data_IF_364027809045
#
_entry.id   IF_364027809045
#
_cell.length_a   1.000
_cell.length_b   1.000
_cell.length_c   1.000
_cell.angle_alpha   90.00
_cell.angle_beta   90.00
_cell.angle_gamma   90.00
#
_symmetry.space_group_name_H-M   'P 1'
#
loop_
_entity.id
_entity.type
_entity.pdbx_description
1 polymer ?
#
# COMPACT_ATOMS: atom_id res chain seq x y z
N UNK A 1 -10.84 29.60 9.29
CA UNK A 1 -10.11 30.37 8.43
C UNK A 1 -8.97 28.66 7.59
N UNK A 2 -8.58 27.92 8.06
CA UNK A 2 -7.71 26.42 7.61
C UNK A 2 -8.77 25.78 6.80
N UNK A 3 -9.85 25.29 7.04
CA UNK A 3 -11.01 24.38 6.07
C UNK A 3 -11.03 25.61 4.96
N UNK A 4 -11.65 26.54 4.85
CA UNK A 4 -11.39 27.38 4.10
C UNK A 4 -10.39 27.46 3.03
N UNK A 5 -9.42 27.44 3.45
CA UNK A 5 -7.87 27.23 2.87
C UNK A 5 -7.70 25.71 2.15
N UNK A 6 -7.89 24.72 2.54
CA UNK A 6 -8.18 23.28 2.33
C UNK A 6 -8.88 23.15 1.27
N UNK A 7 -10.42 24.05 1.20
CA UNK A 7 -11.15 23.71 0.29
C UNK A 7 -10.46 24.41 -1.22
N UNK A 8 -9.85 25.30 -1.19
CA UNK A 8 -9.35 26.04 -2.20
C UNK A 8 -8.28 25.53 -2.92
N UNK A 9 -7.30 25.40 -1.77
CA UNK A 9 -6.04 24.58 -2.13
C UNK A 9 -6.86 23.30 -3.00
N UNK A 10 -7.93 22.40 -2.72
CA UNK A 10 -8.01 20.95 -3.28
C UNK A 10 -8.70 21.35 -3.99
N UNK A 11 -9.56 22.44 -4.51
CA UNK A 11 -10.45 22.51 -5.92
C UNK A 11 -9.24 23.48 -6.84
N UNK A 12 -7.89 24.00 -6.52
CA UNK A 12 -7.41 24.11 -7.26
C UNK A 12 -6.33 22.96 -7.69
N UNK A 13 -6.16 22.71 -6.68
CA UNK A 13 -4.79 20.96 -7.62
C UNK A 13 -5.92 20.09 -8.32
N UNK A 14 -7.37 20.08 -8.27
CA UNK A 14 -8.16 19.46 -8.77
C UNK A 14 -8.20 19.86 -10.75
N UNK A 15 -8.55 21.04 -10.44
CA UNK A 15 -8.44 21.95 -11.67
C UNK A 15 -7.49 21.23 -12.34
N UNK A 16 -5.79 22.03 -11.71
CA UNK A 16 -4.61 22.23 -12.42
C UNK A 16 -4.95 20.90 -12.92
N UNK A 17 -4.64 20.17 -12.12
CA UNK A 17 -4.05 18.59 -12.67
C UNK A 17 -5.63 17.62 -13.03
N UNK A 18 -6.53 18.00 -13.49
CA UNK A 18 -7.63 17.30 -14.33
C UNK A 18 -7.99 16.25 -13.53
N UNK A 19 -8.33 16.23 -12.02
CA UNK A 19 -8.49 15.20 -11.43
C UNK A 19 -10.35 15.31 -11.11
N UNK A 20 -11.05 14.26 -11.09
CA UNK A 20 -12.31 14.07 -11.30
C UNK A 20 -13.22 14.77 -10.09
N UNK A 21 -12.95 14.65 -8.76
CA UNK A 21 -13.41 15.04 -7.52
C UNK A 21 -11.91 15.54 -6.65
N UNK A 22 -12.08 16.24 -5.53
CA UNK A 22 -11.39 16.34 -4.83
C UNK A 22 -12.38 16.66 -3.27
N UNK A 23 -11.80 16.13 -2.51
CA UNK A 23 -12.06 16.30 -1.05
C UNK A 23 -11.15 17.08 0.27
N UNK A 24 -10.74 16.90 1.18
CA UNK A 24 -10.46 17.58 2.15
C UNK A 24 -10.79 17.66 3.66
N UNK A 25 -9.89 16.76 4.35
CA UNK A 25 -9.56 16.62 6.09
C UNK A 25 -8.77 17.16 6.82
N UNK A 26 -8.93 17.55 7.65
CA UNK A 26 -7.29 17.96 8.71
C UNK A 26 -6.74 16.70 9.03
N UNK A 27 -7.07 15.64 8.85
CA UNK A 27 -6.07 14.26 8.65
C UNK A 27 -5.87 13.15 7.45
N UNK A 28 -4.74 12.87 7.42
CA UNK A 28 -4.27 12.05 6.18
C UNK A 28 -5.70 10.64 5.97
N UNK A 29 -6.09 10.52 4.14
CA UNK A 29 -6.41 9.30 4.61
C UNK A 29 -5.67 8.04 4.66
N UNK A 30 -6.03 7.12 5.89
CA UNK A 30 -5.59 5.63 5.71
C UNK A 30 -6.25 4.84 5.04
N UNK A 31 -5.21 4.00 4.53
CA UNK A 31 -5.59 2.74 3.99
C UNK A 31 -6.70 1.55 4.52
N UNK A 32 -6.30 2.24 5.61
CA UNK A 32 -7.13 0.86 7.12
C UNK A 32 -8.37 1.24 7.87
N UNK A 33 -9.09 0.67 8.64
CA UNK A 33 -10.07 1.15 9.12
C UNK A 33 -10.91 1.51 8.19
N UNK A 34 -12.14 2.66 8.78
CA UNK A 34 -13.12 3.31 8.29
C UNK A 34 -12.96 3.88 6.89
N UNK A 35 -11.22 4.46 6.87
CA UNK A 35 -11.33 4.99 5.79
C UNK A 35 -10.72 3.58 4.61
N UNK A 36 -10.46 3.00 4.92
CA UNK A 36 -10.06 1.54 4.27
C UNK A 36 -11.25 0.96 3.76
N UNK A 37 -12.46 0.98 4.20
CA UNK A 37 -13.90 0.60 3.87
C UNK A 37 -14.45 1.55 2.65
N UNK A 38 -14.20 2.91 2.70
CA UNK A 38 -14.89 3.79 1.06
C UNK A 38 -13.70 3.77 0.69
N UNK A 39 -12.97 4.15 0.50
CA UNK A 39 -11.70 4.70 -0.30
C UNK A 39 -10.47 3.34 -0.92
N UNK A 40 -9.95 3.89 -1.91
CA UNK A 40 -8.77 2.57 -2.40
C UNK A 40 -7.89 3.67 -2.94
N UNK A 41 -6.50 3.27 -2.70
CA UNK A 41 -5.28 3.63 -3.26
C UNK A 41 -5.22 3.53 -4.35
N UNK A 42 -5.43 4.24 -5.77
CA UNK A 42 -5.59 3.20 -7.09
C UNK A 42 -4.53 3.81 -8.11
N UNK A 43 -3.56 4.79 -8.16
CA UNK A 43 -2.09 5.01 -8.68
C UNK A 43 -1.40 4.19 -9.24
N UNK A 44 -1.68 4.13 -10.47
CA UNK A 44 -0.79 3.37 -11.45
C UNK A 44 0.64 2.77 -11.24
N UNK A 45 1.10 2.04 -11.01
CA UNK A 45 2.55 1.86 -10.83
C UNK A 45 3.74 2.03 -11.70
N UNK A 46 4.62 3.39 -10.81
CA UNK A 46 5.57 3.78 -12.00
C UNK A 46 5.94 3.03 -12.76
N UNK A 47 6.54 3.38 -14.25
CA UNK A 47 7.31 3.18 -14.75
C UNK A 47 8.32 3.93 -15.13
N UNK A 48 9.72 3.61 -14.98
CA UNK A 48 10.74 4.18 -15.10
C UNK A 48 11.28 3.81 -16.06
N UNK A 49 11.83 5.06 -16.49
CA UNK A 49 12.52 5.24 -18.22
C UNK A 49 14.12 4.15 -17.97
N UNK A 50 15.16 4.31 -18.81
CA UNK A 50 16.36 3.79 -18.41
C UNK A 50 16.92 4.59 -17.97
N UNK A 51 17.17 5.70 -17.76
CA UNK A 51 17.45 7.12 -17.58
C UNK A 51 17.66 7.38 -16.28
N UNK A 52 15.81 7.37 -15.40
CA UNK A 52 15.44 7.23 -13.88
C UNK A 52 16.31 6.23 -13.39
N UNK A 53 15.43 4.46 -13.89
CA UNK A 53 16.72 3.14 -13.38
C UNK A 53 17.78 3.77 -13.08
N UNK A 54 18.87 4.11 -14.31
CA UNK A 54 20.39 4.48 -13.75
C UNK A 54 20.35 5.04 -12.32
N UNK A 55 19.47 6.25 -12.55
CA UNK A 55 19.36 7.55 -11.48
C UNK A 55 19.33 6.93 -10.08
N UNK A 56 18.70 6.16 -10.26
CA UNK A 56 17.58 5.17 -9.04
C UNK A 56 19.22 4.45 -8.38
N UNK A 57 19.76 3.75 -9.38
CA UNK A 57 20.34 2.53 -8.57
C UNK A 57 21.80 3.61 -8.36
N UNK A 58 22.39 4.87 -9.02
CA UNK A 58 22.74 5.40 -8.72
C UNK A 58 22.64 6.52 -7.47
N UNK A 59 22.04 6.41 -6.64
CA UNK A 59 21.54 6.84 -5.67
C UNK A 59 21.24 5.82 -4.65
N UNK A 60 20.81 4.47 -4.64
CA UNK A 60 20.91 3.38 -4.15
C UNK A 60 22.32 3.49 -3.78
N UNK A 61 23.42 3.31 -4.38
CA UNK A 61 24.85 3.05 -4.05
C UNK A 61 25.31 4.44 -3.19
N UNK A 62 24.60 5.84 -3.94
CA UNK A 62 25.08 6.57 -2.61
C UNK A 62 24.71 6.26 -1.46
N UNK A 63 23.73 5.98 -0.90
CA UNK A 63 22.71 5.28 0.25
C UNK A 63 23.36 4.66 1.21
N UNK A 64 23.79 3.33 0.38
CA UNK A 64 25.02 2.43 1.22
C UNK A 64 26.44 2.71 1.69
N UNK A 65 26.47 4.34 1.25
CA UNK A 65 27.66 4.09 0.96
C UNK A 65 28.05 5.74 2.30
N UNK A 66 26.65 6.03 3.00
CA UNK A 66 26.32 6.60 3.72
C UNK A 66 26.50 6.68 5.19
N UNK A 67 27.04 7.02 5.75
CA UNK A 67 27.07 7.09 7.38
C UNK A 67 26.32 7.47 8.46
N UNK A 68 25.66 8.25 7.76
CA UNK A 68 24.59 9.59 8.36
C UNK A 68 23.34 9.18 7.82
N UNK A 69 22.08 9.14 9.44
CA UNK A 69 21.07 9.19 8.96
C UNK A 69 20.56 10.63 8.08
N UNK A 70 21.02 11.46 8.40
CA UNK A 70 20.06 13.18 7.31
C UNK A 70 20.07 12.70 5.92
N UNK A 71 21.43 12.27 5.33
CA UNK A 71 22.14 11.78 3.86
C UNK A 71 20.88 11.01 3.93
N UNK A 72 20.87 9.72 4.24
CA UNK A 72 20.18 8.83 3.98
C UNK A 72 18.83 9.53 3.56
N UNK A 73 18.17 10.13 4.40
CA UNK A 73 16.99 10.48 4.21
C UNK A 73 16.71 11.45 2.91
N UNK A 74 17.58 11.96 2.71
CA UNK A 74 17.89 13.27 1.14
C UNK A 74 18.17 12.28 0.00
N UNK A 75 18.64 11.41 0.21
CA UNK A 75 18.50 10.50 -0.82
C UNK A 75 17.24 9.55 -1.00
N UNK A 76 16.63 9.30 -0.11
CA UNK A 76 15.27 8.63 0.17
C UNK A 76 14.59 9.20 -1.16
N UNK A 77 14.47 10.62 -0.49
CA UNK A 77 13.63 11.81 -0.57
C UNK A 77 13.67 12.05 -2.32
N UNK A 78 15.20 11.67 -2.93
CA UNK A 78 15.31 12.34 -4.43
C UNK A 78 14.30 10.47 -4.92
N UNK A 79 15.03 9.63 -4.51
CA UNK A 79 14.27 8.30 -5.11
C UNK A 79 13.11 8.46 -5.24
N UNK A 80 12.23 8.89 -4.03
CA UNK A 80 10.62 9.02 -4.03
C UNK A 80 10.41 9.91 -4.86
N UNK A 81 10.50 10.56 -5.27
CA UNK A 81 10.49 11.97 -6.45
C UNK A 81 10.20 11.18 -7.63
N UNK A 82 12.01 10.78 -7.82
CA UNK A 82 11.73 10.05 -9.07
C UNK A 82 10.68 8.86 -9.28
N UNK A 83 10.27 8.27 -8.40
CA UNK A 83 9.39 7.08 -8.64
C UNK A 83 7.63 8.32 -8.52
N UNK A 84 7.48 9.24 -7.79
CA UNK A 84 6.34 9.83 -8.10
C UNK A 84 6.36 10.80 -9.17
N UNK A 85 7.06 11.11 -10.14
CA UNK A 85 7.41 12.06 -11.12
C UNK A 85 6.66 10.63 -12.30
N UNK A 86 7.35 9.35 -12.28
CA UNK A 86 6.96 8.29 -13.12
C UNK A 86 5.36 7.59 -12.72
N UNK A 87 4.78 7.85 -11.63
CA UNK A 87 3.29 7.33 -11.12
C UNK A 87 2.98 8.60 -12.01
N UNK A 88 3.04 9.49 -11.83
CA UNK A 88 2.31 10.83 -12.27
C UNK A 88 1.84 11.04 -13.58
N UNK A 89 3.11 10.69 -14.64
CA UNK A 89 3.21 10.22 -16.06
C UNK A 89 2.11 9.20 -16.14
N UNK A 90 2.08 7.87 -15.57
CA UNK A 90 1.55 7.04 -15.72
C UNK A 90 0.17 7.57 -16.09
N UNK A 91 -0.34 8.37 -14.64
CA UNK A 91 -1.42 8.70 -14.71
C UNK A 91 -2.26 9.60 -15.91
N UNK A 92 -2.63 8.70 -16.94
CA UNK A 92 -3.25 9.39 -18.16
C UNK A 92 -4.42 10.85 -17.50
N UNK A 93 -4.98 11.31 -18.83
CA UNK A 93 -6.15 12.04 -18.03
C UNK A 93 -7.21 11.12 -17.83
N UNK A 94 -7.85 9.91 -18.49
CA UNK A 94 -8.87 9.43 -18.11
C UNK A 94 -8.27 8.78 -16.83
N UNK A 95 -8.01 8.51 -16.52
CA UNK A 95 -7.72 7.73 -15.15
C UNK A 95 -7.40 8.68 -14.00
N UNK A 96 -7.49 10.36 -14.32
CA UNK A 96 -7.48 11.20 -13.62
C UNK A 96 -8.80 11.70 -13.33
N UNK A 97 -9.44 11.95 -14.36
CA UNK A 97 -10.43 12.34 -14.87
C UNK A 97 -11.76 11.15 -13.54
N UNK A 98 -11.42 9.73 -13.71
CA UNK A 98 -12.29 8.92 -13.16
C UNK A 98 -11.65 8.45 -11.39
N UNK A 99 -10.82 9.16 -10.72
CA UNK A 99 -10.03 9.42 -9.92
C UNK A 99 -10.25 10.33 -9.04
N UNK A 100 -10.03 10.58 -8.27
CA UNK A 100 -10.01 11.92 -6.81
C UNK A 100 -8.67 11.84 -6.26
N UNK A 101 -8.38 13.25 -6.07
CA UNK A 101 -7.43 13.56 -4.62
C UNK A 101 -7.76 14.16 -3.23
N UNK A 102 -7.29 13.61 -2.35
CA UNK A 102 -7.64 13.90 -1.37
C UNK A 102 -6.10 15.22 -0.67
N UNK A 103 -7.01 15.73 0.32
CA UNK A 103 -6.42 17.10 0.91
C UNK A 103 -6.21 17.08 2.29
N UNK A 104 -5.00 17.27 3.53
CA UNK A 104 -4.96 16.95 4.16
C UNK A 104 -3.81 18.39 4.80
N UNK A 105 -3.88 18.04 6.37
CA UNK A 105 -3.31 19.22 6.67
C UNK A 105 -1.85 18.74 7.63
N UNK A 106 -1.04 18.47 7.96
CA UNK A 106 0.20 17.75 8.46
C UNK A 106 0.01 18.60 10.25
N UNK A 107 -0.18 19.88 9.85
CA UNK A 107 0.51 20.98 10.87
C UNK A 107 1.52 22.12 10.15
N UNK A 108 2.17 21.48 9.78
CA UNK A 108 2.97 22.55 8.39
C UNK A 108 2.44 23.13 7.51
N UNK A 109 1.93 21.76 6.68
CA UNK A 109 2.54 21.95 5.06
C UNK A 109 0.66 21.07 4.49
N UNK A 110 0.46 21.22 3.58
CA UNK A 110 -0.43 20.40 2.83
C UNK A 110 -0.18 19.36 2.62
N UNK A 111 -0.95 18.29 2.79
CA UNK A 111 -0.70 17.06 2.04
C UNK A 111 -1.47 16.64 0.74
N UNK A 112 -1.14 16.19 -0.32
CA UNK A 112 -1.89 15.83 -1.60
C UNK A 112 -1.76 14.77 -1.58
N UNK A 113 -2.72 13.31 -1.75
CA UNK A 113 -2.69 12.40 -1.61
C UNK A 113 -3.78 11.65 -3.11
N UNK A 114 -2.78 11.21 -4.35
CA UNK A 114 -3.92 11.66 -5.70
C UNK A 114 -4.26 9.86 -5.44
N UNK A 115 -4.93 9.97 -6.63
CA UNK A 115 -5.60 8.81 -7.61
C UNK A 115 -6.09 7.89 -6.27
N UNK A 116 -6.99 8.58 -5.67
CA UNK A 116 -8.60 7.88 -4.59
C UNK A 116 -8.79 7.61 -5.31
N UNK A 117 -9.93 6.09 -5.27
CA UNK A 117 -11.29 5.66 -6.12
C UNK A 117 -11.99 5.66 -4.99
N UNK A 118 -13.11 6.24 -4.53
CA UNK A 118 -14.18 5.64 -3.65
C UNK A 118 -14.64 3.97 -4.07
N UNK A 119 -15.07 3.48 -3.30
CA UNK A 119 -15.73 2.01 -3.25
C UNK A 119 -17.09 2.52 -3.17
N UNK A 120 -17.91 1.91 -4.48
CA UNK A 120 -18.89 1.33 -4.32
C UNK A 120 -19.60 0.31 -3.13
N UNK A 121 -20.83 -0.20 -2.93
CA UNK A 121 -21.19 -0.88 -2.64
C UNK A 121 -21.08 -2.63 -3.33
N UNK A 122 -21.26 -2.63 -4.19
CA UNK A 122 -20.72 -3.81 -5.20
C UNK A 122 -19.09 -3.94 -4.78
N UNK A 123 -18.62 -3.23 -5.14
CA UNK A 123 -17.04 -2.94 -5.26
C UNK A 123 -16.86 -3.48 -3.81
N UNK A 124 -16.92 -3.44 -2.80
CA UNK A 124 -17.17 -3.80 -1.27
C UNK A 124 -17.35 -5.44 -1.29
N UNK A 125 -18.34 -5.91 -2.28
CA UNK A 125 -18.97 -7.15 -2.14
C UNK A 125 -17.84 -7.79 -2.89
N UNK A 126 -17.50 -7.41 -4.04
CA UNK A 126 -17.02 -8.02 -4.86
C UNK A 126 -15.10 -8.37 -4.08
N UNK A 127 -14.94 -7.49 -3.76
CA UNK A 127 -13.32 -7.49 -2.72
C UNK A 127 -13.69 -8.21 -1.63
N UNK A 128 -14.54 -8.47 -1.23
CA UNK A 128 -14.95 -9.38 0.34
C UNK A 128 -14.88 -11.08 -0.69
N UNK A 129 -15.78 -11.03 -1.85
CA UNK A 129 -15.96 -12.72 -2.27
C UNK A 129 -14.60 -12.89 -3.07
N UNK A 130 -13.63 -12.25 -3.43
CA UNK A 130 -12.20 -12.58 -3.79
C UNK A 130 -11.22 -12.72 -2.63
N UNK A 131 -11.69 -12.14 -1.71
CA UNK A 131 -10.44 -12.70 -0.38
C UNK A 131 -11.10 -13.89 0.26
N UNK A 132 -12.69 -14.22 0.36
CA UNK A 132 -12.67 -15.40 0.43
C UNK A 132 -12.37 -16.29 -0.20
N UNK A 133 -12.33 -16.38 -1.76
CA UNK A 133 -11.80 -17.09 -2.35
C UNK A 133 -10.69 -17.96 -2.53
N UNK A 134 -9.54 -16.12 -2.16
CA UNK A 134 -8.15 -16.29 -1.93
C UNK A 134 -7.85 -17.10 -0.50
N UNK A 135 -8.77 -17.34 0.74
CA UNK A 135 -8.38 -18.08 1.69
C UNK A 135 -8.79 -19.31 1.57
N UNK A 136 -10.00 -19.35 0.84
CA UNK A 136 -10.22 -21.04 0.62
C UNK A 136 -9.13 -21.91 -0.15
N UNK A 137 -8.62 -21.45 -1.22
CA UNK A 137 -7.43 -21.70 -2.01
C UNK A 137 -6.07 -21.85 -1.47
N UNK A 138 -5.64 -20.96 -0.44
CA UNK A 138 -4.84 -21.06 0.56
C UNK A 138 -4.97 -22.67 1.57
N UNK A 139 -6.04 -22.68 2.00
CA UNK A 139 -6.50 -23.99 2.78
C UNK A 139 -6.33 -25.14 1.74
N UNK A 140 -7.14 -25.21 0.45
CA UNK A 140 -6.74 -26.28 -0.15
C UNK A 140 -5.16 -26.41 -0.46
N UNK A 141 -4.19 -25.58 -0.60
CA UNK A 141 -2.72 -26.17 -0.64
C UNK A 141 -2.00 -26.44 0.20
N UNK A 142 -2.12 -26.09 1.33
CA UNK A 142 -1.77 -26.10 2.83
C UNK A 142 -2.13 -27.46 3.33
N UNK A 143 -2.77 -28.36 2.95
CA UNK A 143 -2.69 -29.68 3.23
C UNK A 143 -1.91 -30.44 2.55
N UNK A 144 -0.93 -31.20 2.52
CA UNK A 144 0.23 -32.22 2.06
C UNK A 144 -1.07 -33.44 2.17
N UNK A 145 -1.37 -34.49 1.32
CA UNK A 145 -1.97 -35.52 1.52
C UNK A 145 -0.76 -36.13 1.51
N UNK A 146 -0.28 -36.32 3.38
CA UNK A 146 1.23 -37.10 3.49
C UNK A 146 -0.12 -38.31 3.79
N UNK A 147 0.54 -39.51 3.29
CA UNK A 147 -0.26 -40.58 3.66
C UNK A 147 -0.27 -41.08 5.26
N UNK A 148 -1.23 -41.41 5.71
CA UNK A 148 -0.74 -42.02 7.53
C UNK A 148 0.54 -42.62 8.27
N UNK A 149 0.89 -43.27 6.61
CA UNK A 149 2.46 -44.35 7.07
C UNK A 149 3.45 -43.42 6.99
N UNK A 150 3.58 -42.00 6.23
CA UNK A 150 4.91 -41.47 6.00
C UNK A 150 5.74 -41.14 6.99
N UNK A 151 5.31 -41.31 7.94
CA UNK A 151 6.31 -41.20 9.62
C UNK A 151 6.45 -42.49 10.12
N UNK A 152 7.83 -42.58 10.33
CA UNK A 152 8.17 -43.94 10.87
C UNK A 152 7.86 -43.86 12.80
N UNK A 153 7.17 -44.87 12.84
CA UNK A 153 6.41 -45.17 14.45
C UNK A 153 6.90 -44.73 15.54
N UNK A 154 8.38 -44.46 15.45
CA UNK A 154 9.20 -43.80 16.49
C UNK A 154 9.39 -42.30 16.57
N UNK A 155 8.99 -41.65 15.52
CA UNK A 155 8.71 -40.04 15.42
C UNK A 155 7.25 -39.40 15.88
N UNK A 156 6.24 -40.21 15.77
CA UNK A 156 4.90 -40.56 15.78
C UNK A 156 4.81 -40.80 17.42
N UNK A 157 5.59 -41.53 18.02
CA UNK A 157 5.76 -41.62 19.41
C UNK A 157 6.02 -40.83 20.39
N UNK A 158 7.47 -40.13 19.33
CA UNK A 158 8.08 -39.68 20.44
C UNK A 158 7.41 -37.90 20.18
N UNK A 159 6.55 -37.62 19.42
CA UNK A 159 6.23 -36.39 18.75
C UNK A 159 4.65 -36.44 20.34
N UNK A 160 4.06 -37.70 20.65
CA UNK A 160 3.09 -38.06 21.53
C UNK A 160 3.58 -37.60 22.49
N UNK A 161 4.97 -38.36 22.87
CA UNK A 161 5.40 -38.40 24.75
C UNK A 161 5.58 -36.59 24.90
N UNK A 162 6.20 -35.88 24.00
CA UNK A 162 6.61 -34.73 24.07
C UNK A 162 4.85 -33.63 24.94
N UNK A 163 3.93 -34.27 23.75
CA UNK A 163 2.84 -33.16 23.88
C UNK A 163 2.45 -33.34 25.10
N UNK A 164 2.29 -35.19 25.79
CA UNK A 164 1.92 -35.06 26.60
C UNK A 164 2.78 -35.01 28.20
N UNK A 165 3.56 -34.67 28.09
CA UNK A 165 4.74 -33.84 28.96
C UNK A 165 4.71 -32.25 28.96
N UNK A 166 3.96 -31.78 27.85
CA UNK A 166 3.70 -30.24 28.07
C UNK A 166 2.49 -29.61 28.72
N UNK A 167 1.88 -31.09 28.52
CA UNK A 167 0.06 -30.62 29.08
C UNK A 167 0.03 -31.25 30.75
N UNK A 168 1.18 -31.81 31.72
CA UNK A 168 1.31 -31.81 32.51
C UNK A 168 2.21 -31.21 33.37
N UNK A 169 2.77 -30.32 32.29
CA UNK A 169 3.66 -28.97 33.24
C UNK A 169 3.06 -28.07 33.26
N UNK A 170 1.52 -27.55 33.38
CA UNK A 170 0.28 -26.87 33.50
C UNK A 170 -0.66 -27.23 35.17
#
# INVERSE_FOLDING_TARGET
LLAGTLTVVAARVKQEQGWGWAEFRMTELRACGEDGELYRFAMPKAVLTEEEQKRVSELEEQMEATETYDDEYAIQEQIDDIYCEATYREATPEFRAAHGIWVSWDGDNFQVQPGIRRLTDEDRVAEEQALEERESNVIRHTTPDIPADAYPATLVKAMSAERTLAVQAE
#
